data_IF_894025534837
#
_entry.id   IF_894025534837
#
_cell.length_a   1.000
_cell.length_b   1.000
_cell.length_c   1.000
_cell.angle_alpha   90.00
_cell.angle_beta   90.00
_cell.angle_gamma   90.00
#
_symmetry.space_group_name_H-M   'P 1'
#
loop_
_entity.id
_entity.type
_entity.pdbx_description
1 polymer ?
#
# COMPACT_ATOMS: atom_id res chain seq x y z
N UNK A 1 -1.67 5.41 9.39
CA UNK A 1 -0.71 5.61 10.06
C UNK A 1 0.07 4.09 10.47
N UNK A 2 1.87 3.90 10.08
CA UNK A 2 2.22 2.55 10.06
C UNK A 2 4.00 3.01 10.72
N UNK A 3 4.08 1.80 11.15
CA UNK A 3 5.79 1.61 11.60
C UNK A 3 5.88 2.79 12.67
N UNK A 4 4.70 3.25 13.83
CA UNK A 4 4.62 4.38 14.12
C UNK A 4 4.71 4.28 15.54
N UNK A 5 5.37 4.65 16.83
CA UNK A 5 4.74 3.92 18.26
C UNK A 5 3.64 4.65 18.90
N UNK A 6 2.65 4.06 19.89
CA UNK A 6 1.61 4.68 20.44
C UNK A 6 1.78 6.20 20.60
N UNK A 7 2.61 6.48 20.71
CA UNK A 7 3.12 8.27 21.40
C UNK A 7 3.05 9.05 20.53
N UNK A 8 3.48 8.62 19.38
CA UNK A 8 3.62 9.46 18.21
C UNK A 8 2.16 9.12 17.45
N UNK A 9 1.17 8.36 17.38
CA UNK A 9 -0.14 8.50 16.99
C UNK A 9 -0.93 9.06 17.56
N UNK A 10 -0.44 8.81 18.58
CA UNK A 10 -1.68 10.21 19.86
C UNK A 10 -1.77 11.69 19.26
N UNK A 11 -0.23 11.76 18.90
CA UNK A 11 0.20 13.33 18.12
C UNK A 11 -0.37 13.75 17.11
N UNK A 12 -0.17 12.30 16.05
CA UNK A 12 -1.51 12.36 14.84
C UNK A 12 -2.66 13.04 15.11
N UNK A 13 -3.12 12.17 16.16
CA UNK A 13 -4.59 12.21 16.57
C UNK A 13 -5.08 13.52 16.66
N UNK A 14 -4.31 14.01 17.96
CA UNK A 14 -4.19 15.71 18.12
C UNK A 14 -4.46 16.58 17.37
N UNK A 15 -3.13 16.24 16.66
CA UNK A 15 -3.28 16.93 15.55
C UNK A 15 -4.43 17.25 14.33
N UNK A 16 -4.79 16.45 14.22
CA UNK A 16 -5.47 15.99 13.12
C UNK A 16 -6.95 16.58 14.04
N UNK A 17 -7.28 16.47 15.38
CA UNK A 17 -8.19 16.76 16.06
C UNK A 17 -8.80 18.38 15.94
N UNK A 18 -6.81 19.03 16.40
CA UNK A 18 -7.17 20.61 15.96
C UNK A 18 -7.23 21.20 14.62
N UNK A 19 -6.52 20.77 13.96
CA UNK A 19 -6.28 21.52 11.95
C UNK A 19 -7.31 21.40 11.61
N UNK A 20 -8.14 19.67 11.87
CA UNK A 20 -9.69 19.02 11.05
C UNK A 20 -8.96 19.17 9.53
N UNK A 21 -9.72 18.70 8.62
CA UNK A 21 -9.62 18.63 7.22
C UNK A 21 -8.97 16.87 6.70
N UNK A 22 -8.77 16.22 7.90
CA UNK A 22 -8.80 14.62 7.55
C UNK A 22 -9.12 13.92 8.43
N UNK A 23 -9.28 12.73 7.94
CA UNK A 23 -9.98 11.82 9.07
C UNK A 23 -8.74 10.44 9.02
N UNK A 24 -8.68 9.82 10.29
CA UNK A 24 -7.88 8.51 10.47
C UNK A 24 -9.12 7.38 9.94
N UNK A 25 -7.85 6.56 9.49
CA UNK A 25 -8.98 5.32 8.87
C UNK A 25 -7.57 4.11 9.36
N UNK A 26 -7.97 3.10 10.11
CA UNK A 26 -6.81 2.14 10.69
C UNK A 26 -5.92 1.57 10.13
N UNK A 27 -6.73 1.16 8.19
CA UNK A 27 -5.84 0.73 7.15
C UNK A 27 -5.77 1.47 5.70
N UNK A 28 -4.97 1.50 5.13
CA UNK A 28 -5.23 2.13 3.62
C UNK A 28 -6.57 1.22 2.90
N UNK A 29 -7.43 2.30 2.76
CA UNK A 29 -8.40 1.84 2.07
C UNK A 29 -8.89 2.91 0.39
N UNK A 30 -9.84 2.63 -0.24
CA UNK A 30 -9.83 3.32 -1.40
C UNK A 30 -10.12 4.81 -1.33
N UNK A 31 -10.49 5.15 -0.01
CA UNK A 31 -10.90 6.89 -0.15
C UNK A 31 -9.60 7.39 1.02
N UNK A 32 -8.17 6.32 1.37
CA UNK A 32 -7.11 6.76 1.77
C UNK A 32 -6.21 7.45 0.72
N UNK A 33 -6.24 8.84 1.22
CA UNK A 33 -5.15 9.92 0.28
C UNK A 33 -3.70 10.38 0.94
N UNK A 34 -3.29 9.78 2.01
CA UNK A 34 -2.20 10.18 3.27
C UNK A 34 -1.96 9.19 3.96
N UNK A 35 -0.65 8.43 3.98
CA UNK A 35 -0.11 7.28 4.46
C UNK A 35 1.54 8.11 5.43
N UNK A 36 1.17 7.95 6.43
CA UNK A 36 2.37 8.17 7.54
C UNK A 36 2.82 7.55 8.03
N UNK A 37 4.32 7.23 7.90
CA UNK A 37 4.54 6.39 7.94
C UNK A 37 6.27 6.97 9.15
N UNK A 38 6.27 6.08 10.28
CA UNK A 38 7.43 6.54 11.36
C UNK A 38 8.57 6.26 11.21
N UNK A 39 8.59 5.08 10.31
CA UNK A 39 10.20 4.46 9.82
C UNK A 39 10.40 3.88 8.68
N UNK A 40 10.99 4.71 7.76
CA UNK A 40 10.77 4.23 6.18
C UNK A 40 10.55 2.33 5.86
N UNK A 41 9.82 1.65 6.53
CA UNK A 41 9.93 0.68 6.27
C UNK A 41 8.56 0.01 5.22
N UNK A 42 9.08 -0.93 4.45
CA UNK A 42 8.21 -1.94 3.56
C UNK A 42 6.78 -2.59 4.05
N UNK A 43 6.07 -1.42 4.86
CA UNK A 43 4.88 -2.41 5.29
C UNK A 43 3.91 -2.59 4.46
N UNK A 44 2.87 -3.38 3.94
CA UNK A 44 1.45 -3.34 3.76
C UNK A 44 1.08 -2.35 3.42
N UNK A 45 0.77 -1.25 4.63
CA UNK A 45 -0.17 -0.11 4.63
C UNK A 45 0.91 0.72 2.94
N UNK A 46 1.97 0.94 3.41
CA UNK A 46 3.11 1.88 2.48
C UNK A 46 2.89 1.69 1.26
N UNK A 47 2.63 0.20 0.87
CA UNK A 47 2.98 -0.70 -0.48
C UNK A 47 1.39 -0.42 -1.29
N UNK A 48 0.02 -0.59 0.39
CA UNK A 48 -1.06 -0.47 -0.42
C UNK A 48 -1.46 1.75 -1.11
N UNK A 49 -0.81 2.07 -0.04
CA UNK A 49 -0.42 3.02 -0.68
C UNK A 49 0.05 3.62 -1.56
N UNK A 50 1.51 2.80 -1.94
CA UNK A 50 1.63 3.59 -3.45
C UNK A 50 0.89 2.74 -4.43
N UNK A 51 0.62 1.75 -3.94
CA UNK A 51 -0.72 1.49 -5.12
C UNK A 51 -1.72 2.38 -5.92
N UNK A 52 -2.54 3.02 -4.59
CA UNK A 52 -3.15 3.48 -4.80
C UNK A 52 -2.77 5.01 -5.33
N UNK A 53 -1.46 5.59 -5.29
CA UNK A 53 -1.61 6.93 -5.52
C UNK A 53 -1.43 7.56 -4.15
N UNK A 54 -1.27 7.28 -3.14
CA UNK A 54 -1.37 8.14 -1.78
C UNK A 54 0.14 8.64 -1.51
N UNK A 55 -0.26 10.13 -1.02
CA UNK A 55 1.29 10.39 -0.52
C UNK A 55 1.64 9.57 0.52
N UNK A 56 2.81 9.09 0.90
CA UNK A 56 3.62 8.51 1.66
C UNK A 56 4.83 9.42 2.07
N UNK A 57 4.14 10.01 3.34
CA UNK A 57 4.94 11.06 4.06
C UNK A 57 5.68 10.53 5.50
N UNK A 58 6.71 11.50 5.78
CA UNK A 58 7.68 11.38 7.40
C UNK A 58 6.11 12.05 8.75
N UNK A 59 6.61 11.37 9.65
CA UNK A 59 5.92 11.72 10.86
C UNK A 59 6.18 13.45 10.55
N UNK A 60 7.41 14.07 10.71
CA UNK A 60 8.18 15.20 10.26
C UNK A 60 6.71 16.22 9.87
N UNK A 61 5.81 16.04 8.82
CA UNK A 61 5.02 16.40 8.30
C UNK A 61 4.13 17.62 9.19
N UNK A 62 3.51 16.23 10.09
CA UNK A 62 2.37 16.58 10.99
C UNK A 62 3.00 17.61 12.22
N UNK A 63 4.08 17.34 12.63
CA UNK A 63 5.26 18.13 13.31
C UNK A 63 4.98 19.80 13.08
N UNK A 64 5.72 19.90 11.29
CA UNK A 64 5.36 20.95 10.85
C UNK A 64 3.81 21.97 10.56
N UNK A 65 2.89 20.99 10.15
CA UNK A 65 1.52 21.46 10.23
C UNK A 65 1.33 21.69 11.92
N UNK A 66 1.57 21.57 12.67
CA UNK A 66 1.08 21.73 13.99
C UNK A 66 2.06 22.83 14.81
N UNK A 67 3.18 23.08 14.07
CA UNK A 67 3.88 24.31 14.38
C UNK A 67 3.08 25.63 13.50
N UNK A 68 3.23 25.73 12.52
CA UNK A 68 2.31 26.52 11.34
C UNK A 68 1.13 26.42 11.58
N UNK A 69 0.34 25.78 12.74
CA UNK A 69 -1.27 25.86 12.77
C UNK A 69 -2.06 25.37 11.68
N UNK A 70 -1.88 25.02 10.22
CA UNK A 70 -2.24 24.75 9.40
C UNK A 70 -1.47 23.09 8.55
N UNK A 71 -2.27 22.37 7.89
CA UNK A 71 -1.80 21.44 6.87
C UNK A 71 -0.81 22.07 6.30
N UNK A 72 0.78 21.56 5.85
CA UNK A 72 1.58 22.65 5.09
C UNK A 72 1.39 21.46 3.43
N UNK A 73 2.39 22.05 2.58
CA UNK A 73 2.68 21.24 1.44
C UNK A 73 3.20 19.27 1.72
N UNK A 74 3.11 18.90 1.14
CA UNK A 74 3.47 17.37 1.38
C UNK A 74 4.67 16.93 0.95
N UNK A 75 4.66 17.92 -0.13
CA UNK A 75 6.11 17.45 -1.15
C UNK A 75 7.02 17.05 -0.67
N UNK A 76 7.72 18.26 0.61
CA UNK A 76 9.29 18.43 1.28
C UNK A 76 9.18 16.86 1.86
N UNK A 77 8.35 16.23 2.17
CA UNK A 77 8.19 15.28 3.70
C UNK A 77 7.67 13.85 2.84
N UNK A 78 7.75 14.06 1.36
CA UNK A 78 7.73 13.03 0.86
C UNK A 78 8.16 11.46 0.90
N UNK A 79 8.62 10.64 1.39
CA UNK A 79 9.57 9.57 1.44
C UNK A 79 10.48 8.51 0.05
N UNK A 80 10.07 9.91 -0.74
CA UNK A 80 10.66 9.11 -2.07
C UNK A 80 11.91 8.80 -2.53
N UNK A 81 12.94 9.41 -0.75
CA UNK A 81 14.38 8.48 -1.68
C UNK A 81 14.19 7.11 -0.91
N UNK A 82 13.52 6.78 -0.07
CA UNK A 82 13.55 5.11 0.42
C UNK A 82 12.21 4.24 -0.38
N UNK A 83 11.34 4.94 -1.02
CA UNK A 83 9.96 4.87 -1.88
C UNK A 83 10.00 5.17 -3.02
N UNK A 84 11.01 5.00 -4.07
CA UNK A 84 10.79 5.79 -5.50
C UNK A 84 10.01 5.86 -6.00
N UNK A 85 8.75 4.77 -6.00
CA UNK A 85 7.91 4.47 -6.67
C UNK A 85 6.41 5.28 -6.30
N UNK A 86 6.34 5.95 -5.26
CA UNK A 86 5.64 6.68 -4.18
C UNK A 86 5.20 8.00 -5.20
N UNK A 87 6.40 8.85 -5.76
CA UNK A 87 6.06 10.28 -6.43
C UNK A 87 5.35 9.75 -7.98
N UNK A 88 5.92 8.95 -8.29
CA UNK A 88 5.82 8.56 -9.88
C UNK A 88 3.99 7.51 -9.82
N UNK A 89 3.86 6.96 -8.90
CA UNK A 89 2.07 6.06 -8.84
C UNK A 89 1.59 7.34 -8.68
N UNK A 90 1.61 8.47 -7.55
CA UNK A 90 1.04 9.32 -7.26
C UNK A 90 0.50 10.27 -8.40
N UNK A 91 2.00 10.95 -9.21
CA UNK A 91 1.38 11.40 -10.14
C UNK A 91 0.93 10.78 -12.02
N UNK A 92 0.50 9.67 -12.04
CA UNK A 92 0.30 8.56 -12.88
C UNK A 92 -0.89 8.90 -12.21
N UNK A 93 -1.46 8.44 -11.03
CA UNK A 93 -2.81 8.02 -10.34
C UNK A 93 -3.76 9.92 -10.67
N UNK A 94 -2.58 10.78 -10.29
CA UNK A 94 -3.04 12.47 -11.06
C UNK A 94 -4.16 12.84 -11.94
N UNK A 95 -2.81 11.92 -13.22
CA UNK A 95 -2.87 12.20 -14.17
C UNK A 95 -4.25 11.01 -15.01
N UNK A 96 -4.22 10.66 -14.30
CA UNK A 96 -5.90 9.16 -14.76
C UNK A 96 -7.02 9.67 -15.22
N UNK A 97 -7.41 9.64 -16.14
CA UNK A 97 -8.69 9.76 -16.34
C UNK A 97 -10.28 8.96 -15.59
N UNK A 98 -9.44 7.87 -14.70
CA UNK A 98 -10.38 6.88 -14.13
C UNK A 98 -9.96 6.28 -13.18
N UNK A 99 -11.00 5.33 -12.60
CA UNK A 99 -10.00 4.73 -11.50
C UNK A 99 -8.34 4.31 -11.85
N UNK A 100 -7.76 4.91 -10.83
CA UNK A 100 -6.11 4.74 -10.97
C UNK A 100 -5.98 3.39 -10.50
N UNK A 101 -4.91 2.20 -12.12
CA UNK A 101 -4.77 0.34 -11.89
C UNK A 101 -3.41 0.74 -12.05
N UNK A 102 -2.28 0.35 -11.36
CA UNK A 102 -1.05 0.33 -11.64
C UNK A 102 -0.69 -1.25 -12.96
N UNK A 103 0.41 -1.16 -13.26
CA UNK A 103 0.52 -1.60 -15.05
C UNK A 103 1.85 -3.01 -14.38
N UNK A 104 2.22 -3.12 -12.72
CA UNK A 104 3.30 -4.02 -12.38
C UNK A 104 3.40 -5.13 -12.96
N UNK A 105 1.95 -5.69 -12.65
CA UNK A 105 1.60 -7.27 -12.57
C UNK A 105 0.45 -7.39 -13.89
N UNK A 106 0.35 -6.71 -14.79
CA UNK A 106 -0.46 -6.14 -16.05
C UNK A 106 -0.01 -8.07 -17.16
N UNK A 107 1.65 -8.42 -17.16
CA UNK A 107 1.73 -9.27 -18.18
C UNK A 107 1.85 -10.55 -17.53
N UNK A 108 1.36 -10.58 -16.10
CA UNK A 108 1.79 -11.68 -15.45
C UNK A 108 0.44 -12.78 -15.76
N UNK A 109 0.76 -14.03 -15.43
CA UNK A 109 -0.72 -14.90 -15.93
C UNK A 109 -1.41 -15.07 -14.28
N UNK A 110 -2.33 -15.29 -14.30
CA UNK A 110 -3.58 -15.03 -13.44
C UNK A 110 -2.64 -15.84 -11.95
N UNK A 111 -3.18 -15.50 -10.77
CA UNK A 111 -2.64 -16.10 -9.62
C UNK A 111 -3.85 -16.53 -8.75
N UNK A 112 -3.09 -17.37 -7.68
CA UNK A 112 -4.06 -18.41 -7.07
C UNK A 112 -2.92 -17.29 -5.69
N UNK A 113 -3.76 -16.73 -4.51
CA UNK A 113 -2.89 -17.02 -2.93
C UNK A 113 -3.73 -17.67 -2.09
N UNK A 114 -2.79 -18.25 -1.55
CA UNK A 114 -3.32 -19.17 -0.71
C UNK A 114 -4.01 -18.96 0.48
N UNK A 115 -5.27 -19.50 1.14
CA UNK A 115 -5.26 -19.08 1.98
C UNK A 115 -4.90 -18.95 3.79
N UNK A 116 -3.67 -19.49 3.57
CA UNK A 116 -2.42 -19.63 4.56
C UNK A 116 -1.67 -18.61 4.66
N UNK A 117 -1.86 -17.30 3.56
CA UNK A 117 -0.77 -16.38 3.07
C UNK A 117 -1.16 -15.54 4.45
N UNK A 118 0.40 -14.61 5.14
CA UNK A 118 0.32 -13.35 5.43
C UNK A 118 1.53 -12.73 5.00
N UNK A 119 0.53 -11.55 4.57
CA UNK A 119 -0.37 -10.99 4.83
C UNK A 119 -1.58 -11.66 4.90
N UNK A 120 -2.68 -11.57 5.65
CA UNK A 120 -4.18 -11.71 4.96
C UNK A 120 -4.15 -11.92 3.32
N UNK A 121 -5.09 -13.21 2.64
CA UNK A 121 -5.64 -13.01 1.37
C UNK A 121 -6.48 -11.96 0.66
N UNK A 122 -6.62 -11.34 1.61
CA UNK A 122 -7.70 -10.17 1.22
C UNK A 122 -6.90 -9.21 0.41
N UNK A 123 -6.08 -8.71 1.67
CA UNK A 123 -5.12 -7.26 1.27
C UNK A 123 -4.12 -8.01 0.42
N UNK A 124 -3.38 -9.07 0.28
CA UNK A 124 -2.40 -9.67 -1.55
C UNK A 124 -2.99 -9.49 -2.17
N UNK A 125 -4.72 -10.21 -2.65
CA UNK A 125 -5.45 -10.08 -3.70
C UNK A 125 -5.40 -8.77 -4.11
N UNK A 126 -5.91 -7.51 -3.15
CA UNK A 126 -6.09 -6.38 -3.27
C UNK A 126 -5.00 -5.63 -4.07
N UNK A 127 -3.80 -5.70 -3.54
CA UNK A 127 -3.00 -5.51 -3.59
C UNK A 127 -2.13 -5.78 -5.59
N UNK A 128 -2.35 -7.08 -5.52
CA UNK A 128 -2.29 -7.30 -6.83
C UNK A 128 -3.25 -6.95 -7.83
N UNK A 129 -4.25 -6.76 -8.00
CA UNK A 129 -5.10 -6.07 -8.02
C UNK A 129 -5.20 -5.09 -8.40
N UNK A 130 -4.56 -3.77 -7.41
CA UNK A 130 -3.74 -2.24 -7.95
C UNK A 130 -2.93 -2.68 -8.56
N UNK A 131 -2.06 -3.46 -8.56
CA UNK A 131 -0.92 -3.17 -9.68
C UNK A 131 -0.67 -3.78 -11.33
N UNK A 132 -2.54 -4.32 -11.69
CA UNK A 132 -3.20 -4.70 -12.27
C UNK A 132 -2.69 -6.00 -12.51
N UNK A 133 -2.80 -6.74 -11.90
CA UNK A 133 -2.67 -8.79 -11.94
C UNK A 133 -4.15 -8.86 -11.93
N UNK A 134 -4.04 -10.29 -12.03
CA UNK A 134 -5.12 -11.17 -11.93
C UNK A 134 -5.41 -12.18 -11.15
N UNK A 135 -6.37 -12.37 -10.49
CA UNK A 135 -6.29 -13.29 -9.12
C UNK A 135 -7.53 -14.29 -9.33
N UNK A 136 -7.20 -15.57 -9.21
CA UNK A 136 -8.07 -16.26 -10.20
C UNK A 136 -8.37 -17.53 -8.22
N UNK A 137 -9.86 -17.54 -8.58
CA UNK A 137 -10.29 -18.56 -7.23
C UNK A 137 -10.01 -19.53 -7.28
N UNK A 138 -9.60 -20.20 -7.75
CA UNK A 138 -9.23 -21.74 -7.70
C UNK A 138 -7.94 -21.96 -8.11
N UNK A 139 -6.96 -22.94 -7.79
CA UNK A 139 -5.84 -22.84 -8.03
C UNK A 139 -5.53 -23.80 -9.15
N UNK A 140 -6.05 -23.89 -9.85
CA UNK A 140 -6.04 -25.18 -10.94
C UNK A 140 -5.84 -24.34 -12.35
N UNK A 141 -6.32 -22.83 -12.49
CA UNK A 141 -6.44 -21.91 -13.16
C UNK A 141 -5.92 -21.13 -13.36
N UNK A 142 -4.75 -21.02 -11.78
CA UNK A 142 -3.45 -19.86 -11.83
C UNK A 142 -2.53 -20.94 -12.18
N UNK A 143 -1.47 -19.85 -12.95
CA UNK A 143 -0.15 -20.19 -13.43
C UNK A 143 1.10 -19.79 -12.41
N UNK A 144 0.47 -18.97 -11.35
CA UNK A 144 1.12 -18.60 -10.18
C UNK A 144 0.72 -18.83 -9.06
N UNK A 145 0.98 -19.48 -7.78
CA UNK A 145 0.52 -20.01 -6.63
C UNK A 145 1.36 -18.98 -5.35
N UNK A 146 1.10 -18.05 -5.06
CA UNK A 146 1.39 -17.31 -3.74
C UNK A 146 1.55 -17.71 -2.42
N UNK A 147 2.72 -17.68 -1.52
CA UNK A 147 2.11 -18.32 -0.31
C UNK A 147 2.26 -19.75 -0.10
N UNK A 148 1.72 -20.29 1.14
CA UNK A 148 1.95 -21.46 1.35
C UNK A 148 0.92 -22.63 0.73
N UNK A 149 1.09 -23.84 -0.25
CA UNK A 149 0.46 -24.54 -0.59
C UNK A 149 0.43 -26.21 -0.81
N UNK A 150 -0.78 -26.52 0.14
CA UNK A 150 -0.18 -27.82 0.63
C UNK A 150 -0.81 -29.20 -0.49
N UNK A 151 -1.48 -28.78 -1.44
CA UNK A 151 -1.65 -29.36 -2.95
C UNK A 151 -0.78 -29.93 -3.35
N UNK A 152 -1.00 -30.92 -4.21
CA UNK A 152 0.11 -31.35 -5.53
C UNK A 152 0.09 -30.16 -6.30
N UNK A 153 1.69 -30.06 -6.55
CA UNK A 153 2.51 -28.97 -7.16
C UNK A 153 2.56 -29.77 -8.26
N UNK A 154 2.58 -28.68 -9.46
CA UNK A 154 2.25 -29.09 -11.05
C UNK A 154 3.95 -28.67 -11.66
N UNK A 155 4.79 -28.84 -12.42
CA UNK A 155 5.59 -28.75 -13.11
C UNK A 155 5.51 -27.12 -14.11
N UNK A 156 4.14 -27.00 -14.19
CA UNK A 156 3.95 -25.50 -14.95
C UNK A 156 3.28 -24.57 -14.15
N UNK A 157 3.24 -24.50 -13.60
CA UNK A 157 2.76 -23.79 -12.19
C UNK A 157 4.09 -23.21 -11.41
N UNK A 158 4.50 -21.76 -11.08
CA UNK A 158 5.46 -21.34 -10.53
C UNK A 158 4.64 -21.13 -9.14
N UNK A 159 5.67 -21.62 -7.81
CA UNK A 159 5.19 -21.37 -6.54
C UNK A 159 6.30 -20.39 -5.72
N UNK A 160 5.50 -19.16 -5.45
CA UNK A 160 6.50 -18.28 -5.11
C UNK A 160 5.48 -17.72 -3.35
N UNK A 161 6.66 -16.99 -2.80
CA UNK A 161 6.09 -16.57 -1.68
C UNK A 161 5.18 -15.42 -1.87
N UNK A 162 4.66 -14.65 -0.60
CA UNK A 162 4.78 -13.36 -0.77
C UNK A 162 5.05 -12.04 -0.62
N UNK A 163 6.77 -12.76 -0.47
CA UNK A 163 7.68 -11.68 -0.72
C UNK A 163 7.53 -11.03 -1.72
N UNK A 164 7.56 -12.09 -2.82
CA UNK A 164 7.64 -11.64 -4.45
C UNK A 164 6.25 -10.61 -4.96
N UNK A 165 5.55 -10.31 -4.15
CA UNK A 165 4.15 -9.68 -4.68
C UNK A 165 4.32 -8.52 -3.62
N UNK A 166 5.60 -8.67 -2.22
CA UNK A 166 5.36 -6.94 -1.61
C UNK A 166 7.37 -6.75 -1.97
#
# INVERSE_FOLDING_TARGET
>A
MTSMPSEKQNVVIQVVDKLKGFSIAPDVCETTTHVLSGKPLRTLNVLLGIARGCWVLSYDWVLWSLELGHWISEEPFELSHHFPAAPLCRSECHLSAGPYRGTLFADQPAMFVSPASSPPVAKLCELVHLCGGRVSQVPRQASIVIGPYSGKKKATVKYLSEKWVL
#
